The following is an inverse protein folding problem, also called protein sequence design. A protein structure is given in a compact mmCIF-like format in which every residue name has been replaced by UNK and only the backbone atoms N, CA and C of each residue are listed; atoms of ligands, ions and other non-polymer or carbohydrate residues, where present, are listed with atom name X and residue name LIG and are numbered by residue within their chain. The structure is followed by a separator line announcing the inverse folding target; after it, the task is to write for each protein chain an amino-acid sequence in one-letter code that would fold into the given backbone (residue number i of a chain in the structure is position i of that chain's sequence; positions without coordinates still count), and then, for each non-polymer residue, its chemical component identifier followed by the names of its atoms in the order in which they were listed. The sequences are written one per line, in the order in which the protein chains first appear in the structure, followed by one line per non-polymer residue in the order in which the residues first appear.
data_IF_197842270584
#
_entry.id   IF_197842270584
#
_cell.length_a   1.000
_cell.length_b   1.000
_cell.length_c   1.000
_cell.angle_alpha   90.00
_cell.angle_beta   90.00
_cell.angle_gamma   90.00
#
_symmetry.space_group_name_H-M   'P 1'
#
loop_
_entity.id
_entity.type
_entity.pdbx_description
1 polymer ?
#
# COMPACT_ATOMS: atom_id res chain seq x y z
N UNK A 1 15.49 -20.07 5.58
CA UNK A 1 16.02 -18.87 5.96
C UNK A 1 15.00 -18.65 6.30
N UNK A 2 14.69 -18.41 7.91
CA UNK A 2 13.60 -18.15 8.84
C UNK A 2 13.19 -16.66 8.16
N UNK A 3 12.22 -16.09 7.73
CA UNK A 3 11.48 -15.02 7.61
C UNK A 3 11.00 -14.51 8.90
N UNK A 4 12.12 -13.16 9.06
CA UNK A 4 12.26 -12.41 10.35
C UNK A 4 10.78 -12.01 10.85
N UNK A 5 9.92 -11.95 10.22
CA UNK A 5 8.72 -11.75 10.60
C UNK A 5 7.78 -13.08 11.28
N UNK A 6 8.01 -14.32 10.39
CA UNK A 6 7.25 -15.25 10.65
C UNK A 6 5.87 -15.45 9.84
N UNK A 7 6.32 -14.71 8.49
CA UNK A 7 4.80 -14.78 7.62
C UNK A 7 5.69 -15.99 6.57
N UNK A 8 4.53 -16.52 5.96
CA UNK A 8 4.29 -17.08 4.31
C UNK A 8 4.60 -16.59 3.52
N UNK A 9 4.53 -16.58 2.46
CA UNK A 9 4.32 -15.74 0.83
C UNK A 9 2.62 -16.33 0.66
N UNK A 10 1.93 -17.30 1.00
CA UNK A 10 0.98 -17.41 0.83
C UNK A 10 0.49 -16.73 1.64
N UNK A 11 0.33 -16.33 2.90
CA UNK A 11 -0.97 -15.44 3.80
C UNK A 11 -0.43 -14.32 2.72
N UNK A 12 0.81 -14.02 2.48
CA UNK A 12 1.13 -12.36 1.52
C UNK A 12 -0.11 -12.27 0.64
N UNK A 13 -0.11 -13.55 -0.02
CA UNK A 13 -0.64 -13.52 -1.75
C UNK A 13 -2.22 -13.29 -1.34
N UNK A 14 -2.64 -13.83 0.45
CA UNK A 14 -4.17 -14.09 0.58
C UNK A 14 -4.23 -12.93 0.94
N UNK A 15 -3.40 -11.79 1.75
CA UNK A 15 -3.91 -10.24 2.02
C UNK A 15 -3.94 -9.37 0.99
N UNK A 16 -3.06 -9.75 -0.40
CA UNK A 16 -2.81 -9.05 -1.36
C UNK A 16 -4.38 -8.79 -2.14
N UNK A 17 -4.83 -9.94 -2.21
CA UNK A 17 -6.54 -9.91 -2.51
C UNK A 17 -7.32 -9.12 -2.10
N UNK A 18 -6.96 -8.92 -0.48
CA UNK A 18 -8.01 -7.77 -0.05
C UNK A 18 -8.02 -6.77 -0.68
N UNK A 19 -7.02 -5.86 -0.84
CA UNK A 19 -6.75 -4.77 -1.77
C UNK A 19 -7.62 -4.50 -2.42
N UNK A 20 -8.80 -4.19 -2.46
CA UNK A 20 -9.47 -3.87 -3.32
C UNK A 20 -10.30 -1.69 -3.04
N UNK A 21 -9.53 -1.72 -4.23
CA UNK A 21 -10.27 -0.27 -4.84
C UNK A 21 -12.01 -0.08 -4.54
N UNK A 22 -11.97 0.83 -3.85
CA UNK A 22 -13.61 1.70 -4.26
C UNK A 22 -13.06 3.12 -5.04
N UNK A 23 -14.60 3.78 -5.27
CA UNK A 23 -15.10 4.69 -6.30
C UNK A 23 -14.02 6.18 -5.86
N UNK A 24 -13.91 6.15 -4.64
CA UNK A 24 -13.08 7.20 -4.42
C UNK A 24 -11.63 7.44 -4.75
N UNK A 25 -11.02 6.17 -4.97
CA UNK A 25 -9.35 6.40 -5.43
C UNK A 25 -9.42 6.55 -6.79
N UNK A 26 -10.13 7.62 -7.50
CA UNK A 26 -9.40 8.36 -8.60
C UNK A 26 -8.27 8.48 -8.85
N UNK A 27 -7.28 8.36 -10.12
CA UNK A 27 -6.00 8.44 -10.66
C UNK A 27 -4.93 7.75 -9.76
N UNK A 28 -4.76 6.25 -9.13
CA UNK A 28 -4.36 5.81 -8.20
C UNK A 28 -3.76 4.55 -9.25
N UNK A 29 -1.98 4.12 -9.30
CA UNK A 29 -1.81 3.41 -10.23
C UNK A 29 -2.07 1.72 -9.48
N UNK A 30 -2.48 1.13 -9.37
CA UNK A 30 -3.09 -0.47 -9.59
C UNK A 30 -2.10 -1.38 -8.73
N UNK A 31 -0.61 -0.85 -9.63
CA UNK A 31 0.14 -1.82 -9.42
C UNK A 31 1.43 -1.37 -8.59
N UNK A 32 1.77 -0.05 -8.30
CA UNK A 32 2.46 0.59 -7.11
C UNK A 32 2.00 1.32 -5.84
N UNK A 33 0.72 1.46 -5.89
CA UNK A 33 -0.57 2.07 -4.95
C UNK A 33 -0.15 3.47 -5.05
N UNK A 34 0.71 4.34 -6.28
CA UNK A 34 0.92 5.39 -5.61
C UNK A 34 -0.02 6.35 -6.74
N UNK A 35 -0.89 7.76 -5.75
CA UNK A 35 -1.65 8.46 -6.69
C UNK A 35 -1.20 9.45 -7.42
N UNK A 36 -1.87 9.72 -8.63
CA UNK A 36 -1.34 10.62 -9.48
C UNK A 36 -1.88 11.54 -9.86
N UNK A 37 -1.44 12.40 -8.71
CA UNK A 37 -2.17 13.48 -8.83
C UNK A 37 -1.45 15.01 -8.99
N UNK A 38 -0.32 14.80 -9.61
CA UNK A 38 0.19 15.04 -11.10
C UNK A 38 1.61 14.36 -11.89
N UNK A 39 1.17 14.71 -13.00
CA UNK A 39 1.59 13.63 -14.33
C UNK A 39 3.27 13.59 -14.03
N UNK A 40 3.66 14.77 -13.18
CA UNK A 40 5.38 14.39 -12.72
C UNK A 40 5.68 13.20 -12.14
N UNK A 41 4.72 12.44 -11.32
CA UNK A 41 5.00 11.22 -10.62
C UNK A 41 5.02 9.99 -11.31
N UNK A 42 4.13 9.87 -12.38
CA UNK A 42 3.80 8.95 -12.98
C UNK A 42 3.55 8.99 -14.28
N UNK A 43 3.89 8.86 -15.64
CA UNK A 43 3.49 8.96 -16.67
C UNK A 43 1.65 8.35 -17.00
N UNK A 44 1.09 9.25 -17.66
CA UNK A 44 -0.43 8.62 -17.68
C UNK A 44 -0.34 7.71 -18.13
N UNK A 45 -1.26 6.36 -17.40
CA UNK A 45 -1.05 5.00 -17.96
C UNK A 45 -0.95 4.58 -19.38
N UNK A 46 0.13 4.75 -19.97
CA UNK A 46 -0.09 4.27 -21.55
C UNK A 46 -1.46 3.03 -22.04
N UNK A 47 -2.42 3.45 -22.83
CA UNK A 47 -3.15 2.40 -22.72
C UNK A 47 -2.71 1.03 -22.86
N UNK A 48 -2.77 0.17 -22.31
CA UNK A 48 -2.32 -1.21 -22.74
C UNK A 48 -3.06 -1.74 -24.16
N UNK A 49 -1.63 -1.33 -24.94
CA UNK A 49 -2.34 -1.71 -26.30
C UNK A 49 -2.76 -3.10 -26.45
N UNK A 50 -3.93 -2.98 -27.48
CA UNK A 50 -4.86 -4.39 -27.52
C UNK A 50 -3.87 -6.08 -27.82
N UNK A 51 -4.04 -6.17 -26.70
CA UNK A 51 -2.94 -8.00 -26.65
C UNK A 51 -2.12 -8.50 -25.63
N UNK A 52 -2.39 -7.92 -24.13
CA UNK A 52 -1.92 -8.10 -23.31
C UNK A 52 -2.37 -7.63 -22.06
N UNK A 53 -2.62 -8.67 -20.97
CA UNK A 53 -2.55 -8.49 -19.44
C UNK A 53 -1.39 -8.38 -19.18
N UNK A 54 -0.94 -7.17 -18.87
CA UNK A 54 0.25 -6.64 -18.58
C UNK A 54 0.69 -5.46 -19.33
N UNK A 55 0.76 -4.11 -18.27
CA UNK A 55 1.51 -3.81 -17.10
C UNK A 55 3.08 -3.78 -17.55
N UNK A 56 3.42 -3.49 -18.90
CA UNK A 56 5.34 -3.53 -18.67
C UNK A 56 4.95 -1.78 -19.04
N UNK A 57 5.82 -1.27 -17.81
CA UNK A 57 6.24 -0.07 -17.61
C UNK A 57 6.20 -0.01 -15.69
N UNK A 58 5.77 -0.12 -14.89
CA UNK A 58 6.06 0.35 -13.90
C UNK A 58 7.22 -0.08 -12.72
N UNK A 59 7.77 0.92 -13.37
CA UNK A 59 9.60 0.92 -12.59
C UNK A 59 9.05 0.36 -11.18
N UNK A 60 8.26 0.80 -10.21
CA UNK A 60 7.77 0.34 -8.70
C UNK A 60 6.65 -0.55 -8.69
N UNK A 61 6.42 -1.39 -9.05
CA UNK A 61 5.44 -2.55 -9.28
C UNK A 61 6.02 -3.24 -7.69
N UNK A 62 4.78 -3.36 -7.19
CA UNK A 62 5.04 -4.42 -5.96
C UNK A 62 6.10 -3.73 -4.65
N UNK A 63 6.27 -2.73 -5.06
CA UNK A 63 7.12 -1.66 -3.67
C UNK A 63 5.76 -1.24 -2.25
N UNK A 64 5.40 -1.00 -2.72
CA UNK A 64 4.04 -0.49 -1.59
C UNK A 64 3.46 -1.29 -1.06
N UNK A 65 3.56 -2.36 -1.70
CA UNK A 65 2.01 -3.33 -0.85
C UNK A 65 2.92 -4.50 0.20
N UNK A 66 4.25 -5.06 -0.58
CA UNK A 66 5.15 -5.58 0.68
C UNK A 66 5.65 -4.48 1.87
N UNK A 67 5.89 -3.71 1.95
CA UNK A 67 6.65 -2.23 3.05
C UNK A 67 5.15 -2.39 3.50
N UNK A 68 3.62 -2.17 3.84
CA UNK A 68 2.55 -2.07 4.24
C UNK A 68 2.42 -2.86 4.84
N UNK A 69 2.84 -4.10 4.11
CA UNK A 69 2.39 -5.46 4.94
C UNK A 69 3.64 -6.11 5.97
N UNK A 70 4.96 -5.47 5.44
CA UNK A 70 5.91 -5.82 6.78
C UNK A 70 5.46 -4.69 8.03
N UNK A 71 5.43 -3.16 7.92
CA UNK A 71 4.83 -2.50 9.15
C UNK A 71 4.20 -3.30 9.85
N UNK A 72 2.76 -3.87 9.22
CA UNK A 72 1.97 -4.55 10.31
C UNK A 72 2.02 -5.76 11.09
N UNK A 73 3.14 -6.20 10.34
CA UNK A 73 3.58 -7.69 11.12
C UNK A 73 5.11 -7.32 11.77
N UNK A 74 5.20 -6.27 11.67
CA UNK A 74 6.28 -6.00 12.74
C UNK A 74 5.54 -5.27 14.12
N UNK A 75 5.76 -6.33 14.70
CA UNK A 75 4.69 -5.30 16.18
C UNK A 75 4.70 -4.07 17.01
N UNK A 76 6.55 -3.12 16.96
CA UNK A 76 6.70 -2.16 17.33
C UNK A 76 5.90 -1.44 16.69
N UNK A 77 6.51 -1.39 14.88
CA UNK A 77 6.04 -0.51 13.88
C UNK A 77 3.86 -0.49 14.11
N UNK A 78 3.80 -1.51 14.16
CA UNK A 78 2.28 -2.04 14.12
C UNK A 78 1.79 -0.36 14.79
N UNK A 79 2.21 -0.84 16.28
CA UNK A 79 1.49 -0.26 17.73
C UNK A 79 1.95 1.29 17.14
N UNK A 80 3.25 1.64 16.61
CA UNK A 80 3.77 2.76 16.83
C UNK A 80 2.68 3.45 15.53
N UNK A 81 2.40 3.15 14.64
CA UNK A 81 1.37 3.22 13.45
C UNK A 81 -0.04 3.66 13.72
N UNK A 82 -0.45 2.49 14.81
CA UNK A 82 -1.69 2.60 14.83
C UNK A 82 -2.23 3.66 16.08
N UNK A 83 -1.05 4.08 16.96
CA UNK A 83 -1.22 5.14 17.41
C UNK A 83 -0.84 6.77 16.40
N UNK A 84 -0.30 6.50 15.36
CA UNK A 84 -0.25 7.98 14.94
C UNK A 84 -1.02 7.95 14.35
N UNK A 85 -2.23 7.13 13.37
CA UNK A 85 -3.18 6.88 12.46
C UNK A 85 -4.49 7.01 13.37
N UNK A 86 -4.08 6.83 14.58
CA UNK A 86 -5.48 6.48 15.50
C UNK A 86 -6.54 5.82 14.57
N UNK A 87 -5.76 5.02 14.45
CA UNK A 87 -6.49 3.50 14.23
C UNK A 87 -5.91 2.48 14.55
N UNK A 88 -6.84 1.27 14.44
CA UNK A 88 -6.84 -0.04 15.88
C UNK A 88 -6.89 -1.00 14.47
N UNK A 89 -5.99 -1.94 14.04
CA UNK A 89 -5.94 -3.18 13.04
C UNK A 89 -6.29 -4.60 13.67
N UNK A 90 -6.78 -4.73 14.76
CA UNK A 90 -6.62 -6.71 15.14
C UNK A 90 -6.55 -7.71 14.12
N UNK A 91 -6.90 -7.43 12.93
CA UNK A 91 -6.77 -9.07 11.95
C UNK A 91 -6.12 -7.36 10.42
N UNK A 92 -5.23 -8.33 9.67
CA UNK A 92 -4.79 -7.79 8.46
C UNK A 92 -5.96 -7.68 7.43
N UNK A 93 -6.61 -8.10 7.83
CA UNK A 93 -8.44 -8.04 6.68
C UNK A 93 -8.71 -6.41 7.50
N UNK A 94 -8.64 -5.96 8.39
CA UNK A 94 -8.88 -5.01 9.13
C UNK A 94 -7.99 -3.61 8.35
N UNK A 95 -6.66 -3.89 8.38
CA UNK A 95 -5.88 -3.34 7.80
C UNK A 95 -6.38 -3.04 6.41
N UNK A 96 -5.97 -4.10 5.83
CA UNK A 96 -6.27 -3.90 3.95
C UNK A 96 -7.52 -3.15 3.87
N UNK A 97 -8.31 -3.20 4.58
CA UNK A 97 -9.88 -2.18 4.47
C UNK A 97 -9.42 -0.70 5.05
N UNK A 98 -8.39 -0.62 6.23
CA UNK A 98 -8.37 0.82 5.95
C UNK A 98 -6.97 1.55 5.34
N UNK A 99 -6.23 0.61 4.38
CA UNK A 99 -5.02 0.85 3.43
C UNK A 99 -6.16 1.53 2.26
N UNK A 100 -7.65 0.68 2.39
CA UNK A 100 -8.38 0.70 1.16
C UNK A 100 -9.05 2.17 1.32
N UNK A 101 -9.75 2.38 2.48
CA UNK A 101 -10.52 3.76 3.13
C UNK A 101 -10.07 4.74 2.34
N UNK A 102 -11.30 5.76 2.75
CA UNK A 102 -11.37 7.23 2.57
C UNK A 102 -9.91 7.61 3.60
N UNK A 103 -8.81 8.48 3.34
CA UNK A 103 -8.06 8.56 3.77
C UNK A 103 -8.73 10.19 4.82
N UNK A 104 -7.92 10.46 5.90
CA UNK A 104 -8.59 11.76 6.92
C UNK A 104 -7.83 12.95 6.21
N UNK A 105 -8.58 14.08 5.89
CA UNK A 105 -8.25 15.14 5.35
C UNK A 105 -7.83 15.13 3.63
N UNK A 106 -6.84 16.07 3.60
CA UNK A 106 -6.55 16.70 2.50
C UNK A 106 -5.73 15.26 1.51
N UNK A 107 -5.08 13.86 2.56
CA UNK A 107 -4.44 12.76 1.77
C UNK A 107 -4.83 12.08 0.67
N UNK A 108 -4.37 11.48 -0.02
CA UNK A 108 -4.74 10.52 -1.17
C UNK A 108 -4.91 9.48 -1.13
N UNK A 109 -4.20 8.70 -0.11
CA UNK A 109 -4.04 6.92 0.12
C UNK A 109 -3.41 6.82 1.37
N UNK A 110 -4.38 5.75 2.33
CA UNK A 110 -3.65 5.80 3.69
C UNK A 110 -2.74 4.81 3.42
N UNK A 111 -2.61 3.70 2.24
CA UNK A 111 -1.44 3.26 1.72
C UNK A 111 -0.25 4.08 1.28
N UNK A 112 0.03 5.01 1.35
CA UNK A 112 0.98 6.20 0.49
C UNK A 112 1.29 6.82 2.16
N UNK A 113 0.63 7.10 2.88
CA UNK A 113 0.49 7.87 3.97
C UNK A 113 1.27 7.38 5.06
N UNK A 114 1.01 6.19 5.53
CA UNK A 114 1.77 4.69 6.16
C UNK A 114 3.56 4.20 5.63
N UNK A 115 3.40 4.63 4.04
CA UNK A 115 4.60 4.85 3.77
C UNK A 115 5.79 5.84 4.33
N UNK A 116 5.03 7.20 3.79
CA UNK A 116 5.38 8.66 4.06
C UNK A 116 5.90 8.53 5.45
N UNK A 117 5.25 8.25 6.22
CA UNK A 117 5.08 8.06 7.39
C UNK A 117 6.52 7.16 7.98
N UNK A 118 6.29 5.94 7.94
CA UNK A 118 7.56 4.81 8.00
C UNK A 118 8.67 5.81 7.21
N UNK A 119 8.75 6.36 6.69
CA UNK A 119 10.38 7.24 5.94
C UNK A 119 10.90 7.86 7.07
N UNK A 120 9.16 8.67 7.62
CA UNK A 120 9.66 10.04 8.33
C UNK A 120 10.85 9.29 9.54
N UNK A 121 10.19 7.93 10.38
CA UNK A 121 10.30 7.81 11.39
C UNK A 121 11.98 6.82 11.67
N UNK A 122 12.25 6.13 10.16
CA UNK A 122 13.24 5.08 10.09
C UNK A 122 14.39 5.76 9.83
N UNK A 123 14.58 7.52 9.14
CA UNK A 123 15.51 8.79 9.32
C UNK A 123 15.92 8.72 10.67
N UNK A 124 15.81 8.58 12.09
CA UNK A 124 15.81 8.86 13.49
C UNK A 124 16.29 8.01 13.62
#
# INVERSE_FOLDING_TARGET
MEDKLGITWSEYKDWRKQLKYGKHHSKICYMCHVPQISDDLHPTFAKAKKGGRGATGCEYADVVAPLTFAIYHHQELKKKAEQYFEARWPTSMEFAYWLMDVPKKTRHSNMIDILLWYTEIATL
#
